data_IF_494520853359
#
_entry.id   IF_494520853359
#
_cell.length_a   1.000
_cell.length_b   1.000
_cell.length_c   1.000
_cell.angle_alpha   90.00
_cell.angle_beta   90.00
_cell.angle_gamma   90.00
#
_symmetry.space_group_name_H-M   'P 1'
#
loop_
_entity.id
_entity.type
_entity.pdbx_description
1 polymer ?
#
# COMPACT_ATOMS: atom_id res chain seq x y z
N UNK A 1 -35.06 23.51 -10.65
CA UNK A 1 -34.51 21.91 -11.00
C UNK A 1 -33.36 21.77 -10.26
N UNK A 2 -33.01 21.56 -9.40
CA UNK A 2 -32.28 20.72 -8.38
C UNK A 2 -32.22 18.89 -8.54
N UNK A 3 -31.74 18.84 -9.58
CA UNK A 3 -30.95 17.34 -9.81
C UNK A 3 -30.04 16.87 -8.37
N UNK A 4 -30.52 16.91 -7.31
CA UNK A 4 -29.52 16.11 -6.39
C UNK A 4 -28.91 14.36 -7.17
N UNK A 5 -27.44 14.23 -7.52
CA UNK A 5 -27.09 13.45 -7.63
C UNK A 5 -27.11 12.22 -6.64
N UNK A 6 -28.06 11.89 -6.24
CA UNK A 6 -27.53 10.42 -5.02
C UNK A 6 -26.44 9.97 -6.12
N UNK A 7 -25.81 9.57 -5.40
CA UNK A 7 -24.35 8.63 -5.59
C UNK A 7 -25.09 7.63 -5.03
N UNK A 8 -25.48 6.43 -5.73
CA UNK A 8 -25.36 5.48 -5.40
C UNK A 8 -24.35 4.86 -4.45
N UNK A 9 -25.01 4.39 -2.67
CA UNK A 9 -24.78 4.03 -1.65
C UNK A 9 -23.88 2.34 -2.51
N UNK A 10 -22.55 2.81 -2.55
CA UNK A 10 -22.14 1.00 -2.60
C UNK A 10 -22.38 0.27 -2.01
N UNK A 11 -23.14 -0.84 -2.25
CA UNK A 11 -23.68 -2.36 -1.37
C UNK A 11 -22.82 -3.05 -0.93
N UNK A 12 -21.90 -2.80 0.18
CA UNK A 12 -20.42 -3.50 0.31
C UNK A 12 -21.37 -5.23 0.45
N UNK A 13 -21.09 -5.30 -0.75
CA UNK A 13 -21.01 -7.26 -0.50
C UNK A 13 -20.87 -8.07 0.71
N UNK A 14 -21.66 -8.35 1.38
CA UNK A 14 -21.19 -8.94 3.05
C UNK A 14 -19.85 -9.60 2.52
N UNK A 15 -18.58 -9.19 3.41
CA UNK A 15 -17.31 -9.96 3.31
C UNK A 15 -17.36 -10.73 4.70
N UNK A 16 -16.84 -11.70 4.58
CA UNK A 16 -16.90 -12.91 5.40
C UNK A 16 -16.36 -12.40 6.92
N UNK A 17 -16.64 -12.88 8.36
CA UNK A 17 -16.35 -11.90 9.69
C UNK A 17 -15.03 -11.86 9.43
N UNK A 18 -14.22 -12.86 9.05
CA UNK A 18 -13.12 -13.24 9.06
C UNK A 18 -11.66 -12.50 8.56
N UNK A 19 -12.40 -11.55 7.03
CA UNK A 19 -12.31 -10.39 6.14
C UNK A 19 -12.61 -9.26 6.91
N UNK A 20 -13.71 -8.73 7.55
CA UNK A 20 -13.88 -7.69 8.26
C UNK A 20 -13.16 -7.81 9.79
N UNK A 21 -12.76 -8.69 10.28
CA UNK A 21 -11.70 -8.89 11.30
C UNK A 21 -10.68 -8.30 10.94
N UNK A 22 -9.67 -9.24 9.23
CA UNK A 22 -8.47 -8.98 9.10
C UNK A 22 -8.39 -7.29 8.77
N UNK A 23 -9.53 -6.43 8.11
CA UNK A 23 -9.78 -5.11 7.88
C UNK A 23 -9.81 -4.29 8.89
N UNK A 24 -10.05 -4.58 9.94
CA UNK A 24 -9.95 -4.21 11.16
C UNK A 24 -8.77 -3.47 11.49
N UNK A 25 -8.12 -5.08 11.66
CA UNK A 25 -6.52 -5.09 11.94
C UNK A 25 -5.34 -4.44 11.48
N UNK A 26 -5.66 -4.22 9.90
CA UNK A 26 -4.90 -3.37 8.65
C UNK A 26 -5.07 -1.80 9.25
N UNK A 27 -6.36 -0.99 9.53
CA UNK A 27 -7.11 -0.16 10.11
C UNK A 27 -6.23 0.14 11.09
N UNK A 28 -6.30 -0.45 12.36
CA UNK A 28 -5.67 -0.40 13.82
C UNK A 28 -4.23 -0.02 13.67
N UNK A 29 -3.66 -0.99 12.92
CA UNK A 29 -2.08 -0.99 12.11
C UNK A 29 -2.10 0.64 11.85
N UNK A 30 -2.71 1.04 10.59
CA UNK A 30 -2.87 2.54 10.23
C UNK A 30 -2.83 3.59 11.37
N UNK A 31 -3.52 3.16 12.43
CA UNK A 31 -3.94 4.01 13.16
C UNK A 31 -2.58 4.57 14.48
N UNK A 32 -1.69 3.36 14.72
CA UNK A 32 -0.50 3.36 15.26
C UNK A 32 0.72 4.06 14.44
N UNK A 33 0.39 4.27 13.18
CA UNK A 33 1.74 4.34 12.37
C UNK A 33 2.02 3.08 12.11
N UNK A 34 1.99 2.32 11.83
CA UNK A 34 2.63 1.19 11.09
C UNK A 34 2.25 0.95 9.92
N UNK A 35 2.88 1.55 8.88
CA UNK A 35 2.93 1.26 7.66
C UNK A 35 2.87 -0.04 6.77
N UNK A 36 2.27 -0.76 5.89
CA UNK A 36 2.57 -2.01 5.57
C UNK A 36 2.89 -1.72 4.34
N UNK A 37 4.14 -2.39 4.03
CA UNK A 37 5.12 -2.08 2.92
C UNK A 37 4.91 -3.34 2.35
N UNK A 38 4.81 -3.10 1.25
CA UNK A 38 4.87 -4.46 0.49
C UNK A 38 6.11 -5.46 0.19
N UNK A 39 6.53 -6.51 0.73
CA UNK A 39 7.81 -7.14 0.89
C UNK A 39 8.31 -7.28 -0.55
N UNK A 40 7.47 -6.97 -1.91
CA UNK A 40 8.47 -6.83 -2.70
C UNK A 40 8.14 -5.40 -3.49
N UNK A 41 8.87 -4.54 -3.79
CA UNK A 41 8.56 -3.41 -4.10
C UNK A 41 7.91 -3.37 -5.54
N UNK A 42 7.14 -2.25 -5.61
CA UNK A 42 6.37 -2.05 -7.38
C UNK A 42 7.49 -1.18 -7.99
N UNK A 43 7.58 -1.45 -9.11
CA UNK A 43 7.82 0.07 -10.34
C UNK A 43 7.66 1.17 -9.44
N UNK A 44 6.57 1.58 -9.40
CA UNK A 44 6.35 3.00 -8.73
C UNK A 44 7.15 3.21 -7.58
N UNK A 45 7.41 2.48 -6.59
CA UNK A 45 8.42 2.49 -5.35
C UNK A 45 9.51 2.58 -5.67
N UNK A 46 9.93 2.07 -6.83
CA UNK A 46 11.18 2.17 -6.94
C UNK A 46 11.59 3.46 -7.89
N UNK A 47 10.58 3.79 -8.48
CA UNK A 47 10.69 4.86 -9.52
C UNK A 47 10.43 6.34 -8.87
N UNK A 48 9.72 5.98 -7.77
CA UNK A 48 9.58 7.01 -6.15
C UNK A 48 11.06 7.31 -5.36
N UNK A 49 11.34 6.37 -5.23
CA UNK A 49 12.49 6.04 -4.62
C UNK A 49 13.83 6.86 -4.68
N UNK A 50 13.91 6.36 -6.37
CA UNK A 50 14.70 6.70 -7.24
C UNK A 50 14.90 8.28 -7.30
N UNK A 51 14.01 8.45 -7.83
CA UNK A 51 13.51 10.46 -7.99
C UNK A 51 13.99 11.26 -6.42
N UNK A 52 13.26 10.40 -5.58
CA UNK A 52 13.46 11.31 -4.29
C UNK A 52 15.47 11.39 -3.95
N UNK A 53 15.59 9.99 -4.28
CA UNK A 53 17.41 10.02 -3.95
C UNK A 53 18.05 10.21 -5.02
N UNK A 54 17.65 10.89 -5.86
CA UNK A 54 18.78 11.01 -7.25
C UNK A 54 19.40 9.83 -7.34
N UNK A 55 19.14 8.82 -7.52
CA UNK A 55 19.99 7.49 -8.09
C UNK A 55 18.82 6.70 -9.19
N UNK A 56 19.46 6.25 -9.71
CA UNK A 56 19.20 5.22 -11.07
C UNK A 56 18.04 4.06 -10.22
N UNK A 57 16.99 3.56 -10.97
CA UNK A 57 15.90 2.64 -10.67
C UNK A 57 16.51 1.15 -9.82
N UNK A 58 17.91 1.43 -10.70
CA UNK A 58 18.50 -0.08 -10.40
C UNK A 58 18.91 0.28 -8.84
N UNK A 59 19.67 1.11 -9.02
CA UNK A 59 20.65 1.86 -7.85
C UNK A 59 19.42 1.45 -6.57
N UNK A 60 18.29 2.02 -6.46
CA UNK A 60 17.16 1.79 -6.10
C UNK A 60 16.50 0.55 -5.39
N UNK A 61 17.00 -0.37 -6.54
CA UNK A 61 16.52 -1.77 -6.62
C UNK A 61 17.68 -2.49 -5.03
N UNK A 62 18.54 -1.85 -5.69
CA UNK A 62 20.25 -2.27 -4.89
C UNK A 62 19.94 -2.31 -3.43
N UNK A 63 19.55 -1.12 -2.84
CA UNK A 63 19.05 -0.61 -1.80
C UNK A 63 18.28 -1.54 -1.29
N UNK A 64 17.35 -1.76 -2.03
CA UNK A 64 15.92 -2.20 -1.21
C UNK A 64 16.25 -4.13 -1.32
N UNK A 65 16.64 -4.43 -2.26
CA UNK A 65 17.70 -5.90 -1.88
C UNK A 65 18.44 -6.12 -0.66
N UNK A 66 19.35 -4.86 -0.02
CA UNK A 66 20.31 -5.18 0.93
C UNK A 66 19.23 -5.14 2.45
N UNK A 67 18.02 -4.45 2.30
CA UNK A 67 17.45 -4.05 3.22
C UNK A 67 16.88 -5.07 3.51
N UNK A 68 16.60 -6.11 2.93
CA UNK A 68 15.85 -7.25 3.13
C UNK A 68 16.91 -8.23 3.63
N UNK A 69 17.63 -8.54 3.27
CA UNK A 69 18.34 -9.14 3.50
C UNK A 69 18.48 -10.55 2.69
N UNK A 70 18.25 -10.66 1.68
CA UNK A 70 18.31 -11.59 0.18
C UNK A 70 19.67 -11.70 -0.27
N UNK A 71 20.66 -11.80 0.61
CA UNK A 71 22.09 -12.34 0.61
C UNK A 71 22.33 -13.98 0.36
N UNK A 72 21.84 -13.92 -1.04
CA UNK A 72 22.23 -15.28 -1.34
C UNK A 72 21.00 -16.13 -2.26
#
# INVERSE_FOLDING_TARGET
MDSVLRLPVEDKRPTSNAMDYALTVVETMGEQGLTTVPIKPTTAMLTAGARSGHVSVETAWKIYQAMINEEN
#
